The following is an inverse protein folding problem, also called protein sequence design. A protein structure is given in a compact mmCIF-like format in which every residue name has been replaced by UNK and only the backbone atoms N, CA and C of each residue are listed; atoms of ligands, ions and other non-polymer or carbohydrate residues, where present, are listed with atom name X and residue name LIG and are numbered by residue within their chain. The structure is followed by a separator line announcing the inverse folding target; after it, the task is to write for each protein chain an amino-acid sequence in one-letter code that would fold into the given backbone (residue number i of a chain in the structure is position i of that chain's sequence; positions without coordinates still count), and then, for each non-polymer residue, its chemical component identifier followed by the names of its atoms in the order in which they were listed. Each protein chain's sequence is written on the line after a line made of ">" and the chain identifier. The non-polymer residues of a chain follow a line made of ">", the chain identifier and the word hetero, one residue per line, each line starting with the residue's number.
data_IF_033072526831
#
_entry.id   IF_033072526831
#
_cell.length_a   1.000
_cell.length_b   1.000
_cell.length_c   1.000
_cell.angle_alpha   90.00
_cell.angle_beta   90.00
_cell.angle_gamma   90.00
#
_symmetry.space_group_name_H-M   'P 1'
#
loop_
_entity.id
_entity.type
_entity.pdbx_description
1 polymer ?
#
# COMPACT_ATOMS: atom_id res chain seq x y z
N UNK A 1 -3.39 14.08 -3.91
CA UNK A 1 -3.01 12.29 -3.75
C UNK A 1 -3.48 11.76 -4.91
N UNK A 2 -3.19 10.51 -5.92
CA UNK A 2 -3.47 9.98 -7.08
C UNK A 2 -5.25 9.66 -6.82
N UNK A 3 -5.78 9.55 -5.79
CA UNK A 3 -6.83 9.08 -5.58
C UNK A 3 -7.52 7.34 -6.60
N UNK A 4 -6.38 6.96 -6.33
CA UNK A 4 -6.32 5.13 -7.09
C UNK A 4 -7.57 4.67 -6.26
N UNK A 5 -7.49 4.42 -5.15
CA UNK A 5 -8.77 3.60 -4.79
C UNK A 5 -10.01 3.32 -4.48
N UNK A 6 -10.44 5.26 -5.09
CA UNK A 6 -12.18 5.26 -5.31
C UNK A 6 -11.74 4.96 -7.09
N UNK A 7 -10.71 5.34 -8.09
CA UNK A 7 -10.69 5.61 -9.06
C UNK A 7 -10.86 3.28 -9.40
N UNK A 8 -9.93 2.77 -8.72
CA UNK A 8 -9.98 1.43 -9.01
C UNK A 8 -11.48 0.76 -8.69
N UNK A 9 -12.23 1.41 -7.88
CA UNK A 9 -13.66 0.91 -7.63
C UNK A 9 -14.52 1.43 -8.56
N UNK A 10 -14.41 2.21 -9.22
CA UNK A 10 -15.09 3.29 -10.00
C UNK A 10 -14.68 2.20 -11.61
N UNK A 11 -13.31 2.04 -11.64
CA UNK A 11 -13.34 1.11 -12.61
C UNK A 11 -13.57 -0.05 -12.98
N UNK A 12 -13.73 -1.07 -11.64
CA UNK A 12 -14.41 -2.37 -11.60
C UNK A 12 -15.76 -2.52 -12.07
N UNK A 13 -16.37 -1.27 -11.51
CA UNK A 13 -17.91 -0.69 -11.52
C UNK A 13 -18.29 -1.28 -13.39
N UNK A 14 -17.30 -0.54 -13.57
CA UNK A 14 -17.35 -0.12 -15.34
C UNK A 14 -17.29 -1.15 -15.87
N UNK A 15 -16.37 -2.26 -15.38
CA UNK A 15 -16.56 -3.58 -16.49
C UNK A 15 -17.82 -4.37 -16.50
N UNK A 16 -18.64 -4.02 -15.89
CA UNK A 16 -19.70 -4.45 -15.99
C UNK A 16 -21.23 -3.49 -16.36
N UNK A 17 -21.32 -1.88 -15.46
CA UNK A 17 -22.21 -0.85 -16.09
C UNK A 17 -21.26 0.18 -16.80
N UNK A 18 -21.66 0.98 -17.59
CA UNK A 18 -21.52 2.33 -17.67
C UNK A 18 -21.85 3.43 -16.79
N UNK A 19 -22.55 3.79 -16.38
CA UNK A 19 -23.24 4.55 -15.59
C UNK A 19 -22.86 4.28 -13.99
N UNK A 20 -21.44 4.91 -13.79
CA UNK A 20 -21.05 4.71 -12.78
C UNK A 20 -21.57 5.54 -11.09
N UNK A 21 -22.20 6.49 -11.30
CA UNK A 21 -23.05 6.91 -10.22
C UNK A 21 -23.80 6.44 -9.30
N UNK A 22 -24.01 4.87 -9.04
CA UNK A 22 -24.31 4.21 -8.05
C UNK A 22 -23.26 3.94 -7.19
N UNK A 23 -21.94 4.06 -7.93
CA UNK A 23 -20.84 3.70 -6.99
C UNK A 23 -20.39 4.79 -6.19
N UNK A 24 -20.65 6.37 -6.76
CA UNK A 24 -19.32 7.21 -5.94
C UNK A 24 -19.82 7.23 -3.92
N UNK A 25 -20.83 6.92 -4.02
CA UNK A 25 -20.96 7.19 -2.48
C UNK A 25 -20.09 6.04 -1.75
N UNK A 26 -19.70 4.55 -2.18
CA UNK A 26 -19.41 3.86 -1.92
C UNK A 26 -17.40 3.97 -1.97
N UNK A 27 -17.37 4.50 -3.33
CA UNK A 27 -16.03 5.23 -3.61
C UNK A 27 -15.28 6.18 -3.24
N UNK A 28 -16.65 7.21 -2.69
CA UNK A 28 -16.57 8.46 -1.76
C UNK A 28 -15.76 7.93 0.14
N UNK A 29 -16.35 6.79 0.09
CA UNK A 29 -16.38 6.02 1.43
C UNK A 29 -15.30 5.72 1.48
N UNK A 30 -14.36 4.89 0.57
CA UNK A 30 -13.03 4.60 0.50
C UNK A 30 -11.80 5.51 0.45
N UNK A 31 -12.40 6.66 0.12
CA UNK A 31 -10.99 7.25 -0.16
C UNK A 31 -11.40 8.07 1.21
N UNK A 32 -12.38 8.43 1.97
CA UNK A 32 -12.83 9.11 3.33
C UNK A 32 -12.07 8.11 4.09
N UNK A 33 -12.19 6.75 3.94
CA UNK A 33 -11.70 5.95 4.86
C UNK A 33 -10.06 5.91 4.64
N UNK A 34 -9.50 5.76 3.76
CA UNK A 34 -8.30 6.53 3.57
C UNK A 34 -7.60 6.98 4.13
N UNK A 35 -8.26 8.15 3.94
CA UNK A 35 -7.78 9.50 4.40
C UNK A 35 -7.58 9.72 5.95
N UNK A 36 -8.40 9.18 6.35
CA UNK A 36 -8.65 8.46 8.24
C UNK A 36 -7.78 8.00 8.44
N UNK A 37 -7.13 6.58 7.51
CA UNK A 37 -5.99 5.55 7.96
C UNK A 37 -4.19 6.86 7.51
N UNK A 38 -4.38 7.30 6.28
CA UNK A 38 -3.36 8.67 6.66
C UNK A 38 -2.88 9.44 7.83
N UNK A 39 -4.29 10.27 8.69
CA UNK A 39 -4.17 10.69 9.19
C UNK A 39 -3.59 10.26 10.49
N UNK A 40 -4.18 9.00 11.39
CA UNK A 40 -3.90 8.33 12.15
C UNK A 40 -2.37 7.84 12.30
N UNK A 41 -1.73 7.67 10.95
CA UNK A 41 -0.33 6.99 10.76
C UNK A 41 0.46 8.13 10.89
N UNK A 42 0.16 9.42 10.57
CA UNK A 42 0.96 10.40 10.57
C UNK A 42 1.19 11.06 11.99
N UNK A 43 0.19 10.80 12.84
CA UNK A 43 0.21 10.85 14.08
C UNK A 43 1.37 9.80 15.17
N UNK A 44 1.08 8.61 14.75
CA UNK A 44 1.69 7.37 15.51
C UNK A 44 3.21 7.54 15.01
N UNK A 45 3.50 8.17 13.51
CA UNK A 45 4.68 7.50 13.37
C UNK A 45 5.36 9.24 13.63
N UNK A 46 4.83 10.33 14.11
CA UNK A 46 4.72 11.45 14.19
C UNK A 46 5.54 12.23 13.15
N UNK A 47 4.89 12.06 12.14
CA UNK A 47 5.55 12.72 10.82
C UNK A 47 4.93 14.10 10.51
N UNK A 48 6.30 14.93 10.77
CA UNK A 48 6.16 16.51 10.45
C UNK A 48 5.12 16.63 8.99
N UNK A 49 5.42 16.11 8.04
CA UNK A 49 4.65 16.65 6.50
C UNK A 49 4.11 15.48 5.61
N UNK A 50 3.20 15.47 5.40
CA UNK A 50 2.09 14.56 4.55
C UNK A 50 2.37 15.65 2.92
N UNK A 51 2.52 14.68 2.03
CA UNK A 51 2.84 15.63 0.53
C UNK A 51 2.93 17.14 0.72
N UNK A 52 3.71 17.63 1.32
CA UNK A 52 4.02 19.11 1.23
C UNK A 52 3.64 19.78 2.39
N UNK A 53 2.72 19.54 2.96
CA UNK A 53 1.86 19.92 3.97
C UNK A 53 2.50 19.24 5.38
N UNK A 54 2.07 20.33 6.71
CA UNK A 54 2.32 20.32 7.79
C UNK A 54 1.04 18.98 8.37
N UNK A 55 1.33 17.48 9.00
CA UNK A 55 0.51 17.26 9.78
C UNK A 55 -0.51 17.89 10.53
N UNK A 56 -1.73 17.07 11.11
CA UNK A 56 -2.82 17.37 11.34
C UNK A 56 -2.40 17.88 12.75
N UNK A 57 -1.69 17.07 13.63
CA UNK A 57 -1.61 17.02 14.69
C UNK A 57 -0.43 18.23 15.08
N UNK A 58 0.33 18.57 13.96
CA UNK A 58 1.20 20.00 13.60
C UNK A 58 0.79 20.65 13.86
N UNK A 59 -0.16 21.06 12.78
CA UNK A 59 -1.14 21.93 12.85
C UNK A 59 -1.97 22.90 14.23
N UNK A 60 -2.54 21.58 14.57
CA UNK A 60 -3.41 21.47 15.67
C UNK A 60 -2.82 20.99 16.82
N UNK A 61 -3.34 19.78 17.13
CA UNK A 61 -2.97 18.77 18.38
C UNK A 61 -3.17 17.73 17.86
N UNK A 62 -2.44 16.53 19.27
CA UNK A 62 -2.73 15.16 18.53
C UNK A 62 -4.47 14.50 19.46
N UNK A 63 -4.90 15.58 20.11
CA UNK A 63 -6.50 14.95 19.93
C UNK A 63 -7.14 15.52 18.77
N UNK A 64 -6.87 16.50 18.44
CA UNK A 64 -7.34 17.12 17.16
C UNK A 64 -7.62 15.79 15.59
N UNK A 65 -6.17 15.27 15.45
CA UNK A 65 -5.84 14.25 15.05
C UNK A 65 -6.85 13.13 15.05
N UNK A 66 -7.06 12.62 16.42
CA UNK A 66 -7.68 11.59 16.85
C UNK A 66 -9.38 11.65 16.61
N UNK A 67 -9.64 12.72 17.20
CA UNK A 67 -11.34 13.11 16.71
C UNK A 67 -11.39 13.22 15.45
N UNK A 68 -10.94 13.71 14.49
CA UNK A 68 -10.89 14.14 13.06
C UNK A 68 -10.37 12.89 12.58
N UNK A 69 -9.54 11.88 12.83
CA UNK A 69 -9.76 10.75 12.33
C UNK A 69 -11.01 9.78 12.72
N UNK A 70 -11.75 9.52 13.70
CA UNK A 70 -12.61 9.00 14.55
C UNK A 70 -14.03 9.29 13.55
N UNK A 71 -13.84 10.78 13.75
CA UNK A 71 -15.36 11.16 12.61
C UNK A 71 -15.15 10.37 11.55
N UNK A 72 -14.12 10.68 10.78
CA UNK A 72 -13.79 10.22 9.13
C UNK A 72 -14.27 9.10 8.87
N UNK A 73 -13.61 7.67 10.29
CA UNK A 73 -13.91 6.77 10.22
C UNK A 73 -16.00 6.27 10.31
N UNK A 74 -16.40 7.50 11.02
CA UNK A 74 -17.74 6.96 10.69
C UNK A 74 -18.65 7.43 9.76
N UNK A 75 -18.27 8.86 9.07
CA UNK A 75 -18.66 8.90 7.78
C UNK A 75 -18.28 8.62 6.91
N UNK A 76 -16.81 7.96 6.53
CA UNK A 76 -16.34 6.34 5.69
C UNK A 76 -17.72 5.25 5.89
N UNK A 77 -17.82 4.77 7.13
CA UNK A 77 -19.35 3.89 7.06
C UNK A 77 -20.50 4.82 6.64
N UNK A 78 -20.80 5.57 7.10
CA UNK A 78 -22.35 6.25 6.28
C UNK A 78 -22.36 6.11 4.96
N UNK A 79 -21.09 6.67 4.41
CA UNK A 79 -21.28 6.69 2.87
C UNK A 79 -21.27 4.90 1.93
N UNK A 80 -20.82 4.50 2.89
CA UNK A 80 -20.64 3.30 1.98
C UNK A 80 -21.59 2.13 2.33
N UNK A 81 -22.15 2.72 3.67
CA UNK A 81 -23.91 2.24 3.93
C UNK A 81 -24.50 2.72 2.99
N UNK A 82 -24.57 3.42 2.03
CA UNK A 82 -25.57 4.23 0.84
C UNK A 82 -25.35 3.44 0.04
N UNK A 83 -24.88 2.25 -0.52
CA UNK A 83 -24.94 1.37 -1.44
C UNK A 83 -26.36 0.68 -1.80
N UNK A 84 -26.49 0.17 -2.63
CA UNK A 84 -28.30 -0.23 -3.06
C UNK A 84 -28.01 -1.83 -2.33
N UNK A 85 -29.49 -1.86 -1.50
CA UNK A 85 -29.91 -2.59 -0.23
C UNK A 85 -29.71 -3.94 -0.20
N UNK A 86 -30.04 -4.72 -1.68
CA UNK A 86 -29.78 -5.84 -2.21
C UNK A 86 -27.72 -5.90 -1.73
N UNK A 87 -27.03 -5.46 -1.87
CA UNK A 87 -25.41 -5.42 -2.08
C UNK A 87 -25.09 -5.09 -0.28
N UNK A 88 -25.51 -4.09 0.65
CA UNK A 88 -25.23 -3.65 1.85
C UNK A 88 -24.74 -4.56 2.43
N UNK A 89 -25.33 -5.69 3.20
CA UNK A 89 -24.73 -6.77 4.07
C UNK A 89 -23.36 -7.06 3.67
N UNK A 90 -23.24 -7.53 2.24
CA UNK A 90 -22.06 -7.94 1.39
C UNK A 90 -21.03 -6.91 1.36
N UNK A 91 -21.06 -5.45 0.73
CA UNK A 91 -20.17 -4.58 0.98
C UNK A 91 -19.77 -4.12 2.45
N UNK A 92 -20.75 -4.18 3.22
CA UNK A 92 -20.32 -3.85 4.90
C UNK A 92 -19.63 -5.15 5.97
N UNK A 93 -20.24 -6.13 5.23
CA UNK A 93 -18.97 -7.13 6.18
C UNK A 93 -17.25 -6.98 5.44
N UNK A 94 -17.23 -7.34 3.90
CA UNK A 94 -15.97 -7.03 3.27
C UNK A 94 -15.09 -5.39 3.79
N UNK A 95 -15.93 -4.83 4.14
CA UNK A 95 -15.79 -3.55 4.26
C UNK A 95 -14.76 -3.09 5.89
N UNK A 96 -15.98 -4.07 6.64
CA UNK A 96 -15.38 -3.84 8.00
C UNK A 96 -14.51 -5.14 8.28
N UNK A 97 -13.94 -5.99 7.95
CA UNK A 97 -13.21 -7.09 7.52
C UNK A 97 -11.74 -6.19 7.09
N UNK A 98 -11.79 -5.45 6.32
CA UNK A 98 -10.96 -4.69 5.35
C UNK A 98 -10.09 -3.65 7.10
N UNK A 99 -11.12 -3.36 7.33
CA UNK A 99 -10.96 -2.26 8.35
C UNK A 99 -9.98 -2.70 9.37
N UNK A 100 -10.57 -3.74 10.19
CA UNK A 100 -10.19 -4.73 11.07
C UNK A 100 -8.01 -5.48 9.98
N UNK A 101 -8.53 -5.68 9.11
CA UNK A 101 -7.00 -6.11 8.13
C UNK A 101 -6.35 -5.07 8.50
N UNK A 102 -6.64 -4.09 8.11
CA UNK A 102 -5.97 -2.69 8.38
C UNK A 102 -5.21 -2.24 9.45
N UNK A 103 -6.13 -2.54 10.70
CA UNK A 103 -5.37 -2.47 12.04
C UNK A 103 -4.35 -3.40 12.22
N UNK A 104 -4.77 -4.52 11.83
CA UNK A 104 -3.65 -5.65 11.98
C UNK A 104 -2.28 -5.19 11.53
N UNK A 105 -2.52 -4.67 10.29
CA UNK A 105 -1.07 -4.57 9.63
C UNK A 105 -0.23 -3.31 9.97
N UNK A 106 -1.36 -2.33 10.20
CA UNK A 106 -0.73 -1.10 11.06
C UNK A 106 0.00 -1.98 12.46
N UNK A 107 -0.55 -2.58 13.69
CA UNK A 107 0.23 -3.08 14.49
C UNK A 107 1.08 -3.57 14.22
N UNK A 108 1.29 -4.87 13.09
CA UNK A 108 2.53 -5.13 12.77
C UNK A 108 3.64 -4.41 12.58
N UNK A 109 3.49 -3.59 11.78
CA UNK A 109 4.41 -2.55 11.12
C UNK A 109 5.21 -1.40 12.43
N UNK A 110 4.03 -1.19 13.52
CA UNK A 110 4.93 -0.77 14.74
C UNK A 110 5.80 -1.69 15.42
N UNK A 111 5.07 -2.92 15.64
CA UNK A 111 6.11 -3.58 16.49
C UNK A 111 7.01 -3.88 15.81
N UNK A 112 7.24 -3.97 13.99
CA UNK A 112 8.52 -4.48 13.43
C UNK A 112 10.10 -3.13 13.98
N UNK A 113 9.69 -2.17 14.18
CA UNK A 113 9.94 -1.19 14.26
C UNK A 113 11.46 -1.51 15.65
N UNK A 114 10.49 -2.36 16.79
CA UNK A 114 11.20 -2.77 17.71
C UNK A 114 12.01 -4.73 17.77
N UNK A 115 11.87 -4.39 16.47
CA UNK A 115 12.16 -6.09 16.36
C UNK A 115 13.76 -6.05 14.88
N UNK A 116 14.61 -6.64 15.56
CA UNK A 116 15.47 -7.39 14.56
C UNK A 116 15.38 -8.66 13.78
N UNK A 117 14.09 -9.19 13.93
CA UNK A 117 14.29 -11.15 13.32
C UNK A 117 13.19 -10.97 12.53
N UNK A 118 12.90 -10.23 11.80
CA UNK A 118 11.04 -10.25 11.21
C UNK A 118 11.83 -10.13 9.86
N UNK A 119 11.10 -11.54 9.30
CA UNK A 119 11.12 -12.87 7.85
C UNK A 119 10.56 -11.74 7.33
N UNK A 120 10.42 -12.17 5.67
CA UNK A 120 9.88 -12.27 4.39
C UNK A 120 8.61 -12.46 4.44
N UNK A 121 7.95 -13.83 4.90
CA UNK A 121 7.06 -13.78 5.17
C UNK A 121 6.05 -12.73 6.07
N UNK A 122 6.57 -12.25 7.42
CA UNK A 122 6.17 -11.12 8.23
C UNK A 122 5.93 -9.78 7.64
N UNK A 123 6.96 -9.53 6.68
CA UNK A 123 6.80 -8.49 5.99
C UNK A 123 5.89 -8.30 4.90
N UNK A 124 5.41 -9.50 4.15
CA UNK A 124 4.45 -9.80 2.54
C UNK A 124 3.40 -9.79 3.27
N UNK A 125 3.07 -10.21 4.95
CA UNK A 125 1.96 -10.24 5.33
C UNK A 125 1.24 -9.05 5.87
N UNK A 126 2.49 -8.32 6.42
CA UNK A 126 2.23 -6.76 7.02
C UNK A 126 2.11 -5.61 6.19
N UNK A 127 2.36 -5.51 4.33
CA UNK A 127 2.09 -5.26 3.51
C UNK A 127 0.91 -5.13 2.56
N UNK A 128 0.36 -6.89 3.10
CA UNK A 128 -0.53 -7.43 2.63
C UNK A 128 -1.80 -6.64 3.28
N UNK A 129 -1.80 -6.93 4.72
CA UNK A 129 -2.97 -6.08 5.34
C UNK A 129 -2.62 -4.37 5.68
N UNK A 130 -1.81 -3.61 5.50
CA UNK A 130 -1.65 -2.54 5.68
C UNK A 130 -1.98 -1.80 4.30
N UNK A 131 -1.66 -2.34 3.27
CA UNK A 131 -1.63 -1.90 1.91
C UNK A 131 -2.78 -2.37 0.87
N UNK A 132 -2.77 -4.11 0.57
CA UNK A 132 -3.27 -4.45 -0.17
C UNK A 132 -4.45 -4.72 0.30
N UNK A 133 -5.10 -4.66 1.05
CA UNK A 133 -6.23 -5.45 1.15
C UNK A 133 -7.55 -3.94 0.90
N UNK A 134 -7.10 -2.70 1.23
CA UNK A 134 -8.14 -1.87 0.70
C UNK A 134 -8.35 -1.92 -0.87
N UNK A 135 -6.62 -1.68 -1.52
CA UNK A 135 -7.15 -1.72 -3.26
C UNK A 135 -7.92 -3.03 -3.18
N UNK A 136 -7.49 -4.64 -2.80
CA UNK A 136 -8.38 -5.38 -3.24
C UNK A 136 -10.33 -4.89 -2.68
N UNK A 137 -10.31 -4.77 -1.77
CA UNK A 137 -11.64 -4.38 -1.44
C UNK A 137 -12.24 -3.35 -2.31
N UNK A 138 -11.44 -2.44 -2.61
CA UNK A 138 -12.03 -1.25 -3.67
C UNK A 138 -12.55 -1.55 -4.83
N UNK A 139 -11.83 -2.95 -5.99
CA UNK A 139 -11.96 -3.51 -7.13
C UNK A 139 -13.51 -4.49 -6.75
N UNK A 140 -13.16 -5.29 -5.42
CA UNK A 140 -14.27 -6.17 -5.47
C UNK A 140 -15.73 -5.57 -5.21
N UNK A 141 -15.28 -4.83 -4.35
CA UNK A 141 -16.67 -3.82 -4.01
C UNK A 141 -17.15 -2.63 -5.13
N UNK A 142 -16.30 -2.10 -6.18
CA UNK A 142 -16.77 -1.71 -7.52
C UNK A 142 -17.62 -3.02 -8.17
N UNK A 143 -16.87 -4.33 -8.26
CA UNK A 143 -17.66 -5.35 -9.11
C UNK A 143 -18.98 -5.41 -8.55
N UNK A 144 -19.30 -6.01 -7.57
CA UNK A 144 -20.37 -6.72 -6.97
C UNK A 144 -21.40 -5.69 -7.04
N UNK A 145 -21.53 -4.37 -6.56
CA UNK A 145 -21.85 -2.94 -7.41
C UNK A 145 -22.29 -3.11 -8.67
N UNK A 146 -21.36 -3.13 -9.28
CA UNK A 146 -21.46 -3.29 -10.99
C UNK A 146 -22.49 -5.00 -11.43
N UNK A 147 -22.60 -5.41 -10.61
CA UNK A 147 -23.38 -6.87 -11.03
C UNK A 147 -22.57 -8.05 -11.58
N UNK A 148 -21.09 -7.93 -10.78
CA UNK A 148 -19.97 -9.01 -10.96
C UNK A 148 -20.53 -10.50 -10.74
N UNK A 149 -20.17 -11.60 -11.06
CA UNK A 149 -20.41 -12.92 -10.58
C UNK A 149 -19.43 -13.03 -9.17
N UNK A 150 -19.96 -13.77 -8.58
CA UNK A 150 -19.46 -13.91 -7.24
C UNK A 150 -17.67 -14.29 -7.13
N UNK A 151 -17.19 -15.42 -8.28
CA UNK A 151 -16.20 -15.56 -9.28
C UNK A 151 -15.23 -14.58 -9.93
N UNK A 152 -15.99 -13.19 -10.36
CA UNK A 152 -15.51 -12.13 -11.09
C UNK A 152 -15.43 -11.76 -9.83
N UNK A 153 -15.82 -11.13 -8.98
CA UNK A 153 -15.61 -10.50 -7.87
C UNK A 153 -14.33 -11.12 -6.69
N UNK A 154 -14.03 -12.39 -6.91
CA UNK A 154 -12.90 -12.86 -6.18
C UNK A 154 -11.69 -12.52 -6.80
N UNK A 155 -12.03 -12.60 -8.52
CA UNK A 155 -10.72 -12.15 -9.25
C UNK A 155 -10.16 -10.99 -9.47
N UNK A 156 -10.95 -10.34 -9.00
CA UNK A 156 -10.78 -8.42 -9.28
C UNK A 156 -10.01 -8.29 -7.23
N UNK A 157 -10.67 -8.93 -6.55
CA UNK A 157 -9.98 -9.02 -5.64
C UNK A 157 -8.46 -9.53 -5.52
N UNK A 158 -8.48 -10.70 -5.67
CA UNK A 158 -6.71 -11.16 -5.89
C UNK A 158 -5.62 -10.33 -6.80
N UNK A 159 -6.21 -10.08 -8.07
CA UNK A 159 -5.84 -8.49 -9.00
C UNK A 159 -4.93 -7.64 -7.82
N UNK A 160 -6.49 -7.14 -7.39
CA UNK A 160 -5.84 -5.84 -6.22
C UNK A 160 -5.05 -6.13 -5.08
N UNK A 161 -5.15 -7.12 -4.53
CA UNK A 161 -3.88 -8.08 -3.24
C UNK A 161 -3.07 -8.05 -4.12
N UNK A 162 -2.43 -8.40 -5.20
CA UNK A 162 -1.57 -8.63 -5.78
C UNK A 162 -0.99 -7.55 -5.90
N UNK A 163 -1.36 -6.71 -6.71
CA UNK A 163 -1.29 -5.41 -7.44
C UNK A 163 -0.91 -4.66 -5.97
N UNK A 164 -1.53 -4.61 -4.69
CA UNK A 164 -1.00 -3.79 -3.62
C UNK A 164 0.27 -4.17 -3.50
N UNK A 165 0.53 -5.59 -2.97
CA UNK A 165 1.98 -6.42 -2.61
C UNK A 165 3.00 -5.51 -3.93
N UNK A 166 2.70 -5.95 -4.81
CA UNK A 166 3.84 -5.03 -5.98
C UNK A 166 3.83 -3.54 -6.04
N UNK A 167 2.71 -3.05 -5.72
CA UNK A 167 3.08 -1.38 -5.23
C UNK A 167 3.78 -1.27 -4.06
N UNK A 168 3.64 -1.96 -2.96
CA UNK A 168 4.38 -1.23 -2.01
C UNK A 168 5.73 -1.88 -2.12
N UNK A 169 6.26 -2.89 -2.80
CA UNK A 169 7.40 -3.61 -2.99
C UNK A 169 8.39 -2.57 -3.70
N UNK A 170 7.69 -2.15 -4.89
CA UNK A 170 7.94 -0.88 -5.46
C UNK A 170 8.49 0.55 -4.95
N UNK A 171 7.07 0.87 -3.96
CA UNK A 171 7.47 2.19 -3.03
C UNK A 171 8.79 1.98 -2.60
N UNK A 172 9.31 0.89 -2.05
CA UNK A 172 10.52 0.36 -1.10
C UNK A 172 11.78 0.35 -1.91
N UNK A 173 11.39 0.00 -2.86
CA UNK A 173 12.85 0.05 -3.76
C UNK A 173 12.92 1.41 -4.15
N UNK A 174 11.94 2.21 -4.57
CA UNK A 174 12.07 3.77 -4.55
C UNK A 174 12.05 4.41 -3.70
N UNK A 175 12.05 4.20 -2.71
CA UNK A 175 13.09 4.80 -1.70
C UNK A 175 14.81 4.84 -1.52
N UNK A 176 15.12 3.21 -2.07
CA UNK A 176 16.43 3.42 -1.97
C UNK A 176 16.88 3.85 -3.25
N UNK A 177 16.37 3.71 -4.44
CA UNK A 177 16.61 4.12 -5.59
C UNK A 177 16.20 4.77 -6.46
N UNK A 178 15.30 5.47 -6.40
CA UNK A 178 14.32 6.88 -7.14
C UNK A 178 15.30 7.86 -7.77
N UNK A 179 14.71 8.57 -7.74
CA UNK A 179 14.87 10.06 -8.69
C UNK A 179 13.85 10.78 -7.24
N UNK A 180 14.82 12.09 -6.69
CA UNK A 180 14.11 12.91 -5.42
C UNK A 180 13.09 13.50 -6.66
N UNK A 181 13.52 13.84 -7.71
CA UNK A 181 13.10 15.19 -8.01
C UNK A 181 11.16 14.39 -8.65
N UNK A 182 11.37 13.45 -9.50
CA UNK A 182 10.62 12.40 -9.59
C UNK A 182 9.27 11.64 -8.79
N UNK A 183 10.33 11.23 -7.73
CA UNK A 183 9.42 10.59 -6.68
C UNK A 183 8.94 11.56 -5.63
N UNK A 184 8.97 12.90 -5.71
CA UNK A 184 8.60 13.83 -4.40
C UNK A 184 8.75 13.82 -3.29
N UNK A 185 9.30 13.07 -3.09
CA UNK A 185 10.33 12.49 -1.54
C UNK A 185 11.83 13.44 -0.84
N UNK A 186 12.28 12.39 -0.46
CA UNK A 186 13.76 12.61 0.08
C UNK A 186 13.91 10.99 -0.03
N UNK A 187 15.00 10.98 -0.54
CA UNK A 187 15.39 9.09 -0.75
C UNK A 187 15.67 8.70 0.14
N UNK A 188 15.92 7.33 0.53
CA UNK A 188 16.40 6.82 2.30
C UNK A 188 16.27 6.70 2.92
N UNK A 189 14.38 7.29 3.42
CA UNK A 189 13.99 7.72 4.76
C UNK A 189 13.98 6.23 5.23
N UNK A 190 13.65 5.09 4.65
CA UNK A 190 13.77 3.57 5.48
C UNK A 190 14.93 3.34 5.72
N UNK A 191 15.85 3.75 4.93
CA UNK A 191 17.28 3.17 5.86
C UNK A 191 17.44 4.46 6.91
N UNK A 192 17.26 5.59 6.72
CA UNK A 192 17.60 6.61 7.71
C UNK A 192 16.69 5.85 9.24
N UNK A 193 15.51 5.62 9.19
CA UNK A 193 14.63 5.04 10.11
C UNK A 193 14.78 3.39 10.44
N UNK A 194 15.97 2.96 9.63
CA UNK A 194 16.18 1.34 10.33
C UNK A 194 14.63 0.89 9.75
N UNK A 195 13.60 0.95 8.93
CA UNK A 195 12.97 0.39 8.69
C UNK A 195 12.93 -1.26 8.01
N UNK A 196 11.98 -2.08 8.31
CA UNK A 196 12.05 -3.11 8.20
C UNK A 196 11.35 -3.59 6.52
N UNK A 197 11.82 -3.22 5.85
CA UNK A 197 11.46 -2.91 4.12
C UNK A 197 12.18 -4.72 3.56
N UNK A 198 11.29 -5.07 2.41
CA UNK A 198 12.24 -6.17 2.15
C UNK A 198 13.71 -6.03 1.65
N UNK A 199 14.00 -4.53 1.23
CA UNK A 199 15.59 -4.41 1.08
C UNK A 199 16.61 -5.00 2.35
N UNK A 200 15.63 -4.64 3.80
CA UNK A 200 16.42 -4.86 4.72
C UNK A 200 16.53 -5.83 4.99
N UNK A 201 15.64 -6.41 4.84
CA UNK A 201 15.34 -8.22 5.03
C UNK A 201 16.24 -8.74 4.57
N UNK A 202 16.00 -8.68 3.34
CA UNK A 202 16.64 -9.47 2.09
C UNK A 202 18.44 -9.02 2.03
N UNK A 203 18.72 -8.00 2.43
CA UNK A 203 19.91 -7.74 2.98
C UNK A 203 21.13 -8.35 4.02
N UNK A 204 20.04 -8.66 4.97
CA UNK A 204 20.33 -9.23 6.45
C UNK A 204 20.77 -10.55 5.76
N UNK A 205 20.01 -11.78 4.92
CA UNK A 205 19.58 -12.79 5.01
C UNK A 205 20.49 -12.86 3.83
N UNK A 206 20.83 -12.72 3.16
CA UNK A 206 21.82 -12.57 1.96
C UNK A 206 23.57 -12.34 2.18
N UNK A 207 23.56 -11.52 3.26
CA UNK A 207 25.07 -11.00 3.71
C UNK A 207 25.77 -11.75 3.94
N UNK A 208 27.27 -11.43 3.63
CA UNK A 208 28.28 -12.17 4.01
C UNK A 208 28.82 -11.86 5.57
N UNK A 209 29.47 -12.60 6.42
CA UNK A 209 29.88 -11.96 7.70
C UNK A 209 30.39 -10.48 7.70
N UNK A 210 31.32 -10.26 6.88
CA UNK A 210 31.53 -8.40 6.54
C UNK A 210 30.52 -7.90 6.65
N UNK A 211 29.70 -8.28 5.90
CA UNK A 211 28.68 -6.94 5.28
C UNK A 211 27.65 -7.12 5.98
N UNK A 212 26.84 -8.21 6.86
CA UNK A 212 26.41 -8.44 7.99
C UNK A 212 26.84 -7.29 9.16
N UNK A 213 27.96 -7.50 9.25
CA UNK A 213 28.49 -6.76 10.86
C UNK A 213 28.45 -5.55 9.94
N UNK A 214 28.88 -4.63 8.82
CA UNK A 214 28.22 -3.46 8.24
C UNK A 214 27.13 -2.72 8.54
N UNK A 215 25.96 -3.60 8.22
CA UNK A 215 24.57 -3.39 8.23
C UNK A 215 24.33 -3.38 9.66
N UNK A 216 24.52 -3.69 10.34
CA UNK A 216 24.11 -3.91 11.72
C UNK A 216 25.12 -2.64 12.74
N UNK A 217 26.23 -2.11 12.03
CA UNK A 217 26.44 -1.03 12.74
C UNK A 217 25.90 0.42 12.48
N UNK A 218 25.11 -0.18 10.60
CA UNK A 218 24.49 1.09 10.58
C UNK A 218 22.94 0.94 11.29
N UNK A 219 21.92 0.02 11.64
CA UNK A 219 21.23 -0.05 11.89
C UNK A 219 21.01 0.61 13.57
N UNK A 220 22.45 0.19 14.25
CA UNK A 220 22.66 0.47 15.60
C UNK A 220 23.08 1.47 15.96
N UNK A 221 23.81 2.64 15.06
CA UNK A 221 24.72 3.70 15.41
C UNK A 221 23.76 4.88 15.62
N UNK A 222 23.92 5.69 16.39
CA UNK A 222 22.74 6.52 16.83
C UNK A 222 23.15 8.31 16.33
N UNK A 223 24.32 8.36 16.28
CA UNK A 223 25.22 9.69 16.25
C UNK A 223 25.80 9.09 14.86
N UNK A 224 25.28 9.84 13.41
CA UNK A 224 25.44 9.91 11.69
C UNK A 224 25.00 10.53 11.26
N UNK A 225 26.11 10.95 10.29
CA UNK A 225 25.67 11.38 9.29
C UNK A 225 24.50 10.74 8.15
N UNK A 226 23.59 11.38 7.92
CA UNK A 226 22.26 11.10 6.93
C UNK A 226 23.31 10.33 5.36
N UNK A 227 23.60 11.38 4.98
CA UNK A 227 24.32 11.16 3.65
C UNK A 227 24.83 10.07 3.81
N UNK A 228 26.33 10.25 4.76
CA UNK A 228 26.86 8.92 5.19
C UNK A 228 26.18 7.40 4.99
N UNK A 229 25.39 7.88 5.81
CA UNK A 229 24.00 6.12 6.18
C UNK A 229 23.67 5.68 4.82
N UNK A 230 23.21 6.00 3.95
CA UNK A 230 22.42 6.05 3.12
C UNK A 230 23.03 5.92 1.96
N UNK A 231 24.69 6.50 1.73
CA UNK A 231 25.15 5.72 1.12
C UNK A 231 26.09 4.82 0.88
N UNK A 232 26.40 4.22 2.43
CA UNK A 232 27.07 2.79 2.79
C UNK A 232 26.32 1.92 2.69
N UNK A 233 24.65 2.21 3.20
CA UNK A 233 23.67 0.84 3.04
C UNK A 233 23.08 0.60 1.81
N UNK A 234 22.96 1.36 0.84
CA UNK A 234 22.85 1.48 -0.34
C UNK A 234 23.92 0.80 -1.36
N UNK A 235 25.22 1.32 -1.04
CA UNK A 235 26.05 0.37 -1.70
C UNK A 235 26.39 -1.41 -1.23
N UNK A 236 26.33 -1.25 -0.03
CA UNK A 236 25.70 -3.01 0.52
C UNK A 236 24.45 -3.56 -0.12
N UNK A 237 23.61 -3.10 -0.10
CA UNK A 237 22.36 -3.23 -0.76
C UNK A 237 22.54 -3.99 -2.44
N UNK A 238 23.60 -2.54 -2.99
CA UNK A 238 23.75 -3.18 -4.41
C UNK A 238 24.93 -3.88 -4.36
N UNK A 239 25.86 -4.36 -3.48
CA UNK A 239 27.04 -5.38 -3.83
C UNK A 239 26.25 -6.98 -3.00
N UNK A 240 25.47 -7.21 -2.49
CA UNK A 240 24.42 -8.14 -1.72
C UNK A 240 23.29 -8.37 -3.00
N UNK A 241 23.12 -7.72 -4.19
CA UNK A 241 22.45 -7.65 -5.35
C UNK A 241 20.43 -7.44 -4.75
N UNK A 242 20.80 -6.73 -3.25
CA UNK A 242 19.06 -6.93 -2.93
C UNK A 242 18.25 -6.05 -3.87
N UNK A 243 18.41 -5.35 -4.82
CA UNK A 243 17.79 -4.64 -6.29
C UNK A 243 17.27 -5.97 -6.57
N UNK A 244 18.11 -6.26 -7.60
CA UNK A 244 17.26 -7.58 -8.13
C UNK A 244 16.42 -8.83 -7.88
N UNK A 245 16.52 -8.72 -6.13
CA UNK A 245 16.01 -9.77 -5.55
C UNK A 245 14.47 -9.17 -5.39
N UNK A 246 14.46 -7.41 -5.15
CA UNK A 246 13.47 -6.99 -5.08
C UNK A 246 12.64 -6.93 -6.36
N UNK A 247 13.39 -6.50 -7.10
CA UNK A 247 12.45 -6.09 -8.93
C UNK A 247 12.10 -7.92 -9.42
N UNK A 248 12.79 -9.00 -8.91
CA UNK A 248 11.98 -10.57 -9.32
C UNK A 248 10.63 -10.50 -8.24
N UNK A 249 10.81 -10.06 -7.11
CA UNK A 249 9.62 -10.50 -6.82
C UNK A 249 8.29 -9.33 -6.71
N UNK A 250 8.70 -8.12 -7.08
CA UNK A 250 7.58 -7.19 -7.83
C UNK A 250 6.79 -7.86 -8.98
N UNK A 251 8.04 -8.01 -9.80
CA UNK A 251 7.82 -9.18 -10.95
C UNK A 251 7.01 -10.32 -10.62
N UNK A 252 6.78 -10.98 -9.95
CA UNK A 252 6.10 -12.18 -9.56
C UNK A 252 4.82 -12.14 -9.20
N UNK A 253 4.90 -10.35 -8.09
CA UNK A 253 3.26 -10.38 -7.84
C UNK A 253 2.12 -9.43 -8.95
N UNK A 254 3.69 -8.52 -9.42
CA UNK A 254 2.84 -8.36 -11.04
C UNK A 254 2.49 -9.16 -11.93
N UNK A 255 3.18 -10.62 -12.48
CA UNK A 255 2.18 -11.37 -13.66
C UNK A 255 0.67 -12.26 -12.72
N UNK A 256 0.81 -12.09 -11.02
CA UNK A 256 0.01 -13.08 -10.70
C UNK A 256 -1.47 -12.17 -10.60
N UNK A 257 -0.82 -10.83 -10.24
CA UNK A 257 -1.76 -9.79 -10.78
C UNK A 257 -2.72 -9.90 -12.41
N UNK A 258 -2.06 -9.60 -13.26
CA UNK A 258 -2.58 -10.12 -14.28
C UNK A 258 -2.77 -11.11 -14.45
N UNK A 259 -2.54 -12.34 -14.43
CA UNK A 259 -3.06 -13.47 -14.33
C UNK A 259 -4.91 -13.54 -13.57
N UNK A 260 -4.64 -12.73 -12.51
CA UNK A 260 -6.22 -13.18 -11.56
C UNK A 260 -6.56 -11.69 -12.77
N UNK A 261 -6.90 -11.05 -13.33
CA UNK A 261 -7.18 -9.99 -14.13
C UNK A 261 -7.65 -10.60 -15.73
N UNK A 262 -6.52 -11.03 -16.10
CA UNK A 262 -7.06 -12.18 -17.50
C UNK A 262 -8.30 -13.14 -17.37
N UNK A 263 -8.02 -13.80 -16.06
CA UNK A 263 -9.26 -14.38 -15.95
C UNK A 263 -11.06 -14.01 -15.69
N UNK A 264 -11.07 -13.00 -15.52
CA UNK A 264 -12.22 -12.28 -15.16
C UNK A 264 -13.11 -12.13 -16.09
N UNK A 265 -14.50 -12.62 -16.32
CA UNK A 265 -15.46 -12.71 -17.35
C UNK A 265 -16.26 -11.31 -18.20
N UNK A 266 -15.07 -11.16 -18.77
CA UNK A 266 -15.37 -9.72 -19.60
C UNK A 266 -14.84 -9.65 -20.59
N UNK A 267 -15.12 -8.68 -21.45
CA UNK A 267 -14.45 -8.86 -23.02
C UNK A 267 -12.92 -7.89 -22.63
N UNK A 268 -12.25 -8.23 -23.34
CA UNK A 268 -10.52 -7.75 -23.25
C UNK A 268 -10.50 -6.30 -23.26
N UNK A 269 -11.33 -5.94 -24.35
CA UNK A 269 -11.34 -4.19 -24.28
C UNK A 269 -11.42 -3.72 -22.71
N UNK A 270 -12.27 -4.36 -21.83
CA UNK A 270 -12.85 -3.57 -20.95
C UNK A 270 -11.90 -3.69 -19.89
N UNK A 271 -10.83 -4.52 -20.06
CA UNK A 271 -10.01 -5.02 -19.18
C UNK A 271 -8.59 -3.79 -19.55
N UNK A 272 -8.54 -3.30 -21.01
CA UNK A 272 -7.33 -2.64 -20.97
C UNK A 272 -7.11 -1.46 -20.40
N UNK A 273 -7.89 -0.91 -19.29
CA UNK A 273 -7.38 0.53 -18.75
C UNK A 273 -6.73 -0.17 -17.30
N UNK A 274 -7.19 -0.60 -16.95
CA UNK A 274 -7.08 -1.78 -15.68
C UNK A 274 -5.63 -2.01 -15.71
N UNK A 275 -5.30 -3.05 -16.95
CA UNK A 275 -4.06 -3.49 -17.24
C UNK A 275 -2.98 -2.30 -17.48
N UNK A 276 -3.58 -1.08 -18.01
CA UNK A 276 -2.51 0.36 -18.28
C UNK A 276 -2.27 0.93 -17.21
N UNK A 277 -2.98 0.87 -16.08
CA UNK A 277 -3.20 1.85 -14.59
C UNK A 277 -1.72 0.68 -14.28
N UNK A 278 -2.22 -0.77 -13.82
CA UNK A 278 -1.00 -1.36 -13.52
C UNK A 278 0.71 -1.47 -14.09
N UNK A 279 0.30 -1.35 -15.71
CA UNK A 279 1.74 -0.71 -15.56
C UNK A 279 2.20 0.32 -15.54
N UNK A 280 1.27 1.35 -15.59
CA UNK A 280 2.07 2.73 -15.37
C UNK A 280 2.19 3.23 -13.89
N UNK A 281 1.57 2.15 -13.08
CA UNK A 281 1.88 2.01 -11.10
C UNK A 281 3.13 1.21 -11.35
N UNK A 282 3.46 0.32 -12.01
CA UNK A 282 4.55 -0.70 -11.99
C UNK A 282 6.23 -0.15 -12.61
N UNK A 283 5.62 0.54 -14.02
CA UNK A 283 6.84 0.94 -14.77
C UNK A 283 7.13 2.66 -14.51
N UNK A 284 6.94 2.65 -13.38
CA UNK A 284 6.91 4.43 -12.40
C UNK A 284 8.12 4.19 -12.93
N UNK A 285 9.03 4.89 -14.34
CA UNK A 285 10.20 5.35 -14.24
C UNK A 285 10.79 6.21 -13.16
N UNK A 286 12.08 5.86 -12.59
CA UNK A 286 13.02 6.43 -11.52
C UNK A 286 13.17 7.83 -11.85
#
# INVERSE_FOLDING_TARGET
>A
GKRIRPVLMLMAYNLYKENVEPAFSSATGIEVYHNYTLLHDDLMDRADKRRGKETVHKVWNDNAAILSGDAMLVLAYQFMAQCPVEHLKEVMDLFSLTALEICEGQQMDMEFEQRNDVKEEEYLEMIRLKTSVLLAASLKIGALLGGASADDAARLYDFGMNMGVAFQLKDDLLDVYGDAAVFGKNIGGDILCNKKTYMLIKALEHASQEQASRLQHWITVVDFNSAEKITAVTDLYNQIGVKTLCENKITEYSNRAMDSLAAVNVADEKKKELEKLIKELMYREV
#
